data_IF_631682360058
#
_entry.id   IF_631682360058
#
_cell.length_a   1.000
_cell.length_b   1.000
_cell.length_c   1.000
_cell.angle_alpha   90.00
_cell.angle_beta   90.00
_cell.angle_gamma   90.00
#
_symmetry.space_group_name_H-M   'P 1'
#
loop_
_entity.id
_entity.type
_entity.pdbx_description
1 polymer ?
#
# COMPACT_ATOMS: atom_id res chain seq x y z
N UNK A 1 12.60 5.54 18.63
CA UNK A 1 11.96 4.89 17.68
C UNK A 1 12.75 6.52 16.43
N UNK A 2 13.32 6.07 15.26
CA UNK A 2 14.31 6.93 14.45
C UNK A 2 12.96 7.89 14.04
N UNK A 3 12.75 8.90 13.77
CA UNK A 3 11.75 9.45 12.84
C UNK A 3 11.75 9.20 11.34
N UNK A 4 13.25 7.95 10.72
CA UNK A 4 12.64 7.74 9.67
C UNK A 4 11.95 6.69 10.33
N UNK A 5 11.81 5.59 10.82
CA UNK A 5 10.87 4.62 10.98
C UNK A 5 9.44 5.32 11.09
N UNK A 6 8.83 5.95 11.88
CA UNK A 6 7.61 6.20 12.06
C UNK A 6 7.54 7.21 10.71
N UNK A 7 7.80 7.78 9.68
CA UNK A 7 7.37 8.05 8.35
C UNK A 7 7.51 6.62 7.57
N UNK A 8 8.20 5.70 7.64
CA UNK A 8 8.10 4.36 7.04
C UNK A 8 6.56 3.99 7.49
N UNK A 9 6.07 3.33 8.59
CA UNK A 9 5.31 2.83 9.00
C UNK A 9 4.06 4.21 8.91
N UNK A 10 3.69 4.98 9.27
CA UNK A 10 2.61 6.20 8.12
C UNK A 10 2.74 5.94 6.57
N UNK A 11 3.73 6.07 6.14
CA UNK A 11 3.66 5.25 4.64
C UNK A 11 2.64 4.28 4.25
N UNK A 12 3.29 2.73 5.21
CA UNK A 12 2.91 1.77 4.83
C UNK A 12 0.89 1.54 5.20
N UNK A 13 1.23 2.50 6.49
CA UNK A 13 -0.71 2.45 6.17
C UNK A 13 -1.33 3.03 5.52
N UNK A 14 -1.27 4.36 4.77
CA UNK A 14 -1.66 5.09 4.00
C UNK A 14 -1.83 3.92 2.78
N UNK A 15 -0.77 3.42 2.53
CA UNK A 15 -0.83 2.55 1.41
C UNK A 15 -1.34 1.06 1.36
N UNK A 16 -1.39 0.82 2.92
CA UNK A 16 -2.50 -0.49 3.16
C UNK A 16 -4.22 -0.08 2.79
N UNK A 17 -4.23 1.19 3.14
CA UNK A 17 -5.76 1.88 3.29
C UNK A 17 -6.14 2.02 1.68
N UNK A 18 -5.03 2.88 1.07
CA UNK A 18 -5.35 2.51 -0.49
C UNK A 18 -5.55 1.30 -0.97
N UNK A 19 -4.79 0.50 -0.85
CA UNK A 19 -5.02 -0.93 -1.25
C UNK A 19 -6.45 -1.49 -1.13
N UNK A 20 -6.75 -1.64 0.30
CA UNK A 20 -7.56 -2.01 0.76
C UNK A 20 -9.32 -1.19 0.14
N UNK A 21 -8.89 0.11 0.08
CA UNK A 21 -10.14 0.91 -0.83
C UNK A 21 -10.18 0.33 -2.11
N UNK A 22 -9.13 0.24 -3.08
CA UNK A 22 -9.16 -0.37 -4.62
C UNK A 22 -9.41 -1.82 -4.62
N UNK A 23 -9.42 -2.56 -3.56
CA UNK A 23 -10.01 -3.65 -3.63
C UNK A 23 -11.39 -3.67 -3.43
N UNK A 24 -11.79 -3.09 -2.15
CA UNK A 24 -13.28 -2.92 -2.28
C UNK A 24 -14.00 -2.51 -3.07
N UNK A 25 -13.55 -1.26 -4.29
CA UNK A 25 -14.15 -0.62 -5.64
C UNK A 25 -13.88 -1.51 -6.42
N UNK A 26 -13.37 -2.65 -6.81
CA UNK A 26 -12.80 -2.82 -7.69
C UNK A 26 -14.08 -4.43 -7.12
N UNK A 27 -14.64 -4.62 -6.10
CA UNK A 27 -15.87 -5.37 -5.71
C UNK A 27 -17.12 -4.72 -6.46
N UNK A 28 -17.11 -3.95 -5.92
CA UNK A 28 -18.35 -2.39 -6.09
C UNK A 28 -18.51 -2.23 -7.54
N UNK A 29 -17.40 -2.29 -8.64
CA UNK A 29 -17.52 -1.76 -10.13
C UNK A 29 -18.44 -2.24 -10.90
N UNK A 30 -19.38 -1.99 -11.46
CA UNK A 30 -20.68 -2.48 -12.60
C UNK A 30 -20.03 -2.01 -13.74
N UNK A 31 -19.95 -1.05 -13.75
CA UNK A 31 -19.65 -0.25 -14.97
C UNK A 31 -18.52 0.74 -15.02
N UNK A 32 -18.37 2.16 -14.23
CA UNK A 32 -16.96 2.43 -14.07
C UNK A 32 -16.81 2.58 -12.62
N UNK A 33 -15.58 2.98 -12.08
CA UNK A 33 -14.26 3.14 -13.18
C UNK A 33 -14.18 1.57 -13.70
N UNK A 34 -13.23 1.19 -15.11
CA UNK A 34 -12.64 0.43 -15.36
C UNK A 34 -12.12 -0.64 -14.76
N UNK A 35 -12.18 -1.75 -14.31
CA UNK A 35 -11.54 -3.13 -13.45
C UNK A 35 -10.20 -2.96 -13.25
N UNK A 36 -9.79 -2.90 -14.61
CA UNK A 36 -8.54 -2.77 -14.83
C UNK A 36 -7.77 -1.64 -14.22
N UNK A 37 -8.27 -0.50 -14.33
CA UNK A 37 -7.54 0.66 -13.78
C UNK A 37 -7.46 0.37 -12.77
N UNK A 38 -8.49 -0.33 -11.76
CA UNK A 38 -8.76 -0.05 -10.12
C UNK A 38 -7.67 -1.21 -9.56
N UNK A 39 -7.43 -2.26 -10.38
CA UNK A 39 -6.83 -3.36 -10.22
C UNK A 39 -5.36 -2.80 -10.40
N UNK A 40 -4.68 -1.46 -11.55
CA UNK A 40 -4.01 -1.74 -11.43
C UNK A 40 -3.09 -0.27 -10.18
N UNK A 41 -4.46 0.65 -10.20
CA UNK A 41 -4.15 0.66 -8.62
C UNK A 41 -3.57 0.45 -7.45
N UNK A 42 -4.24 -0.75 -7.04
CA UNK A 42 -4.92 -1.66 -6.09
C UNK A 42 -3.16 -2.34 -5.72
N UNK A 43 -2.51 -2.82 -6.89
CA UNK A 43 -1.29 -3.51 -7.05
C UNK A 43 -0.43 -2.81 -6.80
N UNK A 44 -0.74 -0.85 -7.44
CA UNK A 44 0.50 -0.04 -7.06
C UNK A 44 0.50 0.07 -5.50
N UNK A 45 -0.48 0.05 -5.04
CA UNK A 45 -0.81 0.09 -3.31
C UNK A 45 -0.37 -1.27 -2.45
N UNK A 46 -0.58 -1.94 -3.58
CA UNK A 46 -0.37 -2.93 -2.72
C UNK A 46 1.75 -3.47 -2.67
N UNK A 47 2.12 -2.90 -3.92
CA UNK A 47 3.50 -2.92 -4.05
C UNK A 47 3.88 -1.82 -2.86
N UNK A 48 3.81 -0.53 -3.27
CA UNK A 48 4.28 -0.03 -2.18
C UNK A 48 4.12 0.17 -0.67
N UNK A 49 3.09 -0.66 0.09
CA UNK A 49 3.01 -1.26 1.13
C UNK A 49 4.22 -2.44 1.40
N UNK A 50 4.22 -3.43 0.59
CA UNK A 50 5.33 -4.10 0.61
C UNK A 50 6.35 -3.89 0.76
N UNK A 51 7.15 -2.51 -0.04
CA UNK A 51 8.10 -2.61 -0.15
C UNK A 51 8.47 -1.43 1.51
N UNK A 52 7.59 -0.66 1.47
CA UNK A 52 7.73 0.07 2.90
C UNK A 52 8.03 -0.96 4.02
N UNK A 53 6.87 -2.20 4.11
CA UNK A 53 7.67 -2.93 4.92
C UNK A 53 8.88 -3.76 4.91
N UNK A 54 9.09 -4.04 3.37
CA UNK A 54 10.93 -4.18 3.52
C UNK A 54 11.51 -3.89 3.93
N UNK A 55 11.74 -2.05 3.83
CA UNK A 55 12.42 -1.41 3.58
C UNK A 55 12.48 -1.25 5.61
N UNK A 56 11.51 -1.03 6.41
CA UNK A 56 11.23 -1.31 8.08
C UNK A 56 11.59 -2.75 8.22
N UNK A 57 11.42 -3.90 7.91
CA UNK A 57 12.00 -5.05 7.66
C UNK A 57 13.72 -4.86 7.86
N UNK A 58 14.28 -4.90 7.27
CA UNK A 58 15.68 -4.41 6.20
C UNK A 58 16.60 -3.30 7.53
N UNK A 59 15.98 -2.42 7.62
CA UNK A 59 16.68 -1.12 8.96
C UNK A 59 16.49 -1.97 9.91
N UNK A 60 15.50 -2.89 10.77
CA UNK A 60 15.53 -3.85 11.50
C UNK A 60 16.64 -4.93 11.75
N UNK A 61 17.16 -5.46 11.01
CA UNK A 61 17.81 -6.69 10.70
C UNK A 61 19.35 -6.02 10.45
N UNK A 62 19.66 -4.57 10.11
CA UNK A 62 21.00 -4.32 9.92
C UNK A 62 21.31 -3.61 11.18
N UNK A 63 20.18 -3.06 12.07
CA UNK A 63 20.47 -2.26 13.43
C UNK A 63 20.15 -3.41 14.56
#
# INVERSE_FOLDING_TARGET
>A
MSVFMIVLSCMALVFAAGAVYYLKLLGQAASYPPKRVVRQKAIVCSAGTALALFLIFFTKLLV
#
